data_IF_646376544591
#
_entry.id   IF_646376544591
#
_cell.length_a   1.000
_cell.length_b   1.000
_cell.length_c   1.000
_cell.angle_alpha   90.00
_cell.angle_beta   90.00
_cell.angle_gamma   90.00
#
_symmetry.space_group_name_H-M   'P 1'
#
loop_
_entity.id
_entity.type
_entity.pdbx_description
1 polymer ?
#
# COMPACT_ATOMS: atom_id res chain seq x y z
N UNK A 1 -27.83 -19.89 -23.18
CA UNK A 1 -27.04 -18.29 -23.54
C UNK A 1 -27.28 -17.84 -22.07
N UNK A 2 -26.31 -17.52 -21.17
CA UNK A 2 -26.34 -17.23 -19.89
C UNK A 2 -26.35 -15.71 -20.33
N UNK A 3 -27.30 -14.53 -19.71
CA UNK A 3 -27.13 -13.29 -20.26
C UNK A 3 -26.23 -12.32 -19.26
N UNK A 4 -25.02 -11.85 -19.87
CA UNK A 4 -23.88 -11.69 -19.21
C UNK A 4 -24.39 -10.45 -18.77
N UNK A 5 -24.66 -9.70 -17.54
CA UNK A 5 -25.19 -8.50 -17.43
C UNK A 5 -24.08 -8.28 -17.41
N UNK A 6 -23.76 -6.27 -18.29
CA UNK A 6 -22.19 -5.50 -17.65
C UNK A 6 -22.67 -5.18 -16.20
N UNK A 7 -21.11 -4.81 -16.14
CA UNK A 7 -21.37 -3.81 -14.49
C UNK A 7 -21.76 -2.73 -14.77
N UNK A 8 -21.87 -2.08 -13.40
CA UNK A 8 -22.04 -0.52 -13.37
C UNK A 8 -21.26 -0.21 -14.30
N UNK A 9 -21.44 0.96 -15.15
CA UNK A 9 -20.64 1.65 -16.00
C UNK A 9 -19.53 2.64 -15.25
N UNK A 10 -19.75 2.60 -13.65
CA UNK A 10 -18.89 3.35 -13.10
C UNK A 10 -17.63 2.41 -12.20
N UNK A 11 -18.07 1.32 -12.48
CA UNK A 11 -16.93 0.62 -12.75
C UNK A 11 -16.01 0.00 -13.95
N UNK A 12 -16.61 -0.22 -15.20
CA UNK A 12 -16.22 -0.49 -16.10
C UNK A 12 -15.12 0.65 -16.24
N UNK A 13 -15.81 2.40 -16.14
CA UNK A 13 -14.86 3.40 -16.68
C UNK A 13 -13.32 3.30 -15.74
N UNK A 14 -13.45 2.51 -14.51
CA UNK A 14 -12.36 2.63 -13.46
C UNK A 14 -11.20 1.44 -13.99
N UNK A 15 -12.07 0.50 -13.94
CA UNK A 15 -11.36 -0.39 -15.00
C UNK A 15 -10.54 -0.48 -16.08
N UNK A 16 -11.35 0.53 -17.19
CA UNK A 16 -10.63 0.48 -17.89
C UNK A 16 -9.41 1.89 -18.26
N UNK A 17 -9.87 2.77 -17.24
CA UNK A 17 -8.92 3.92 -17.08
C UNK A 17 -7.09 2.90 -16.33
N UNK A 18 -7.28 2.24 -15.19
CA UNK A 18 -6.53 1.81 -14.80
C UNK A 18 -5.42 0.71 -15.52
N UNK A 19 -6.60 -0.07 -16.81
CA UNK A 19 -5.59 -0.98 -17.16
C UNK A 19 -5.40 -0.79 -18.67
N UNK A 20 -5.66 0.53 -18.78
CA UNK A 20 -5.21 0.91 -20.13
C UNK A 20 -5.11 2.37 -20.94
N UNK A 21 -4.88 3.25 -19.03
CA UNK A 21 -4.36 4.31 -19.24
C UNK A 21 -2.47 4.64 -19.35
N UNK A 22 -1.54 5.12 -19.74
CA UNK A 22 -0.31 4.80 -19.82
C UNK A 22 0.53 6.46 -20.04
N UNK A 23 -0.82 7.53 -19.76
CA UNK A 23 0.30 8.63 -20.43
C UNK A 23 0.49 9.70 -19.45
N UNK A 24 1.22 9.51 -18.25
CA UNK A 24 1.19 10.32 -17.18
C UNK A 24 2.52 10.96 -17.77
N UNK A 25 1.99 12.79 -17.17
CA UNK A 25 3.32 13.64 -17.52
C UNK A 25 4.34 13.84 -16.61
N UNK A 26 5.72 14.20 -17.37
CA UNK A 26 6.71 13.97 -16.36
C UNK A 26 6.50 15.18 -14.79
N UNK A 27 5.75 15.81 -14.93
CA UNK A 27 5.27 16.49 -13.53
C UNK A 27 4.51 15.83 -12.10
N UNK A 28 3.92 14.80 -12.87
CA UNK A 28 3.01 13.62 -12.17
C UNK A 28 3.76 12.74 -11.71
N UNK A 29 4.64 12.44 -12.64
CA UNK A 29 5.88 11.42 -12.31
C UNK A 29 6.84 12.15 -10.72
N UNK A 30 7.42 12.87 -11.49
CA UNK A 30 7.96 13.80 -10.33
C UNK A 30 7.43 13.62 -9.20
N UNK A 31 6.26 14.21 -8.96
CA UNK A 31 5.58 14.66 -7.76
C UNK A 31 4.92 13.34 -7.06
N UNK A 32 4.55 12.45 -7.42
CA UNK A 32 4.68 10.98 -7.18
C UNK A 32 5.68 10.30 -6.21
N UNK A 33 6.88 10.90 -6.87
CA UNK A 33 8.22 10.70 -6.45
C UNK A 33 8.80 11.12 -5.13
N UNK A 34 8.27 12.35 -5.08
CA UNK A 34 8.25 13.29 -4.15
C UNK A 34 6.83 12.88 -3.04
N UNK A 35 5.90 12.37 -3.17
CA UNK A 35 4.77 12.03 -2.14
C UNK A 35 5.26 10.83 -1.40
N UNK A 36 5.82 9.86 -2.94
CA UNK A 36 6.73 8.37 -2.26
C UNK A 36 7.83 8.69 -1.04
N UNK A 37 8.45 9.69 -1.31
CA UNK A 37 9.49 9.64 0.08
C UNK A 37 8.88 10.35 1.16
N UNK A 38 7.98 11.20 1.11
CA UNK A 38 7.14 11.86 1.93
C UNK A 38 6.69 10.65 3.16
N UNK A 39 5.64 10.54 2.15
CA UNK A 39 4.70 8.94 2.62
C UNK A 39 5.83 8.10 3.95
N UNK A 40 6.89 7.23 3.13
CA UNK A 40 7.96 6.09 3.72
C UNK A 40 8.46 7.47 5.07
N UNK A 41 8.82 8.94 4.76
CA UNK A 41 9.29 9.61 6.14
C UNK A 41 8.06 9.62 7.23
N UNK A 42 6.90 9.68 7.18
CA UNK A 42 5.82 9.52 7.60
C UNK A 42 5.98 8.31 8.74
N UNK A 43 6.01 7.45 7.81
CA UNK A 43 5.95 6.00 8.58
C UNK A 43 6.76 5.59 9.28
N UNK A 44 8.18 5.83 8.88
CA UNK A 44 9.68 5.67 9.67
C UNK A 44 9.29 6.51 11.06
N UNK A 45 9.02 7.84 10.88
CA UNK A 45 8.89 8.90 11.87
C UNK A 45 7.76 7.94 13.14
N UNK A 46 6.49 7.88 12.63
CA UNK A 46 5.26 7.42 12.94
C UNK A 46 5.73 5.85 14.08
N UNK A 47 6.82 5.28 13.87
CA UNK A 47 7.89 4.17 15.11
C UNK A 47 8.13 4.91 16.01
N UNK A 48 8.44 5.77 16.31
CA UNK A 48 8.90 6.34 17.33
C UNK A 48 7.63 6.79 18.64
N UNK A 49 6.24 6.82 17.89
CA UNK A 49 5.19 6.75 18.74
C UNK A 49 4.74 5.04 19.52
N UNK A 50 5.14 4.59 20.22
CA UNK A 50 4.58 3.49 20.69
C UNK A 50 3.45 2.55 20.21
N UNK A 51 2.76 3.54 20.64
CA UNK A 51 0.65 3.18 20.38
C UNK A 51 0.72 2.56 18.48
N UNK A 52 1.44 3.52 17.92
CA UNK A 52 1.33 2.92 16.43
C UNK A 52 2.41 1.62 16.53
N UNK A 53 3.74 1.33 17.18
CA UNK A 53 4.23 0.54 16.85
C UNK A 53 3.28 -0.73 17.30
N UNK A 54 2.61 -0.92 19.03
CA UNK A 54 1.76 -1.90 19.30
C UNK A 54 0.97 -2.36 18.15
N UNK A 55 0.05 -1.53 17.23
CA UNK A 55 -0.45 -1.56 16.55
C UNK A 55 -0.51 -2.52 15.10
N UNK A 56 0.69 -2.47 14.82
CA UNK A 56 1.50 -3.49 13.76
C UNK A 56 1.08 -4.66 13.55
N UNK A 57 0.66 -5.03 12.52
CA UNK A 57 0.63 -6.46 12.47
C UNK A 57 1.33 -7.35 13.06
N UNK A 58 1.15 -8.58 13.87
CA UNK A 58 1.85 -9.27 14.60
C UNK A 58 2.78 -10.00 13.30
N UNK A 59 4.42 -9.97 13.67
CA UNK A 59 4.90 -10.93 12.82
C UNK A 59 4.81 -12.36 13.26
N UNK A 60 4.64 -12.91 12.12
CA UNK A 60 3.98 -14.34 12.54
C UNK A 60 5.57 -15.17 12.54
N UNK A 61 5.97 -15.33 13.46
CA UNK A 61 7.29 -15.93 13.99
C UNK A 61 7.45 -17.23 13.55
N UNK A 62 6.80 -17.62 12.22
CA UNK A 62 6.59 -19.45 11.72
C UNK A 62 6.90 -19.15 10.40
N UNK A 63 6.44 -18.34 9.89
CA UNK A 63 6.43 -18.21 8.02
C UNK A 63 7.43 -16.73 7.77
N UNK A 64 8.60 -17.35 7.42
CA UNK A 64 9.41 -16.61 6.18
C UNK A 64 8.85 -16.85 5.24
N UNK A 65 7.70 -15.94 4.76
CA UNK A 65 7.22 -16.60 3.72
C UNK A 65 8.08 -16.09 2.32
N UNK A 66 8.51 -16.82 1.92
CA UNK A 66 9.85 -16.33 0.63
C UNK A 66 8.60 -14.90 -0.03
N UNK A 67 8.97 -14.27 -0.65
CA UNK A 67 8.48 -13.23 -1.11
C UNK A 67 7.50 -12.33 -0.29
N UNK A 68 7.90 -11.89 0.83
CA UNK A 68 7.14 -10.94 2.32
C UNK A 68 7.33 -9.63 1.86
N UNK A 69 6.13 -8.80 2.32
CA UNK A 69 6.88 -7.61 2.56
C UNK A 69 7.39 -6.58 3.38
N UNK A 70 8.48 -6.48 3.41
CA UNK A 70 10.03 -5.72 4.41
C UNK A 70 8.97 -4.17 4.72
N UNK A 71 8.32 -4.89 6.24
CA UNK A 71 7.86 -3.40 6.68
C UNK A 71 8.88 -2.34 6.82
N UNK A 72 8.92 -0.82 6.21
CA UNK A 72 10.04 -0.10 6.26
C UNK A 72 10.52 0.67 7.61
N UNK A 73 11.35 0.65 8.13
CA UNK A 73 12.09 0.87 9.17
C UNK A 73 12.17 -0.36 10.40
N UNK A 74 11.79 -1.47 10.27
CA UNK A 74 10.88 -2.49 11.05
C UNK A 74 12.34 -3.75 10.40
N UNK A 75 12.60 -4.48 11.35
CA UNK A 75 12.99 -6.25 10.74
C UNK A 75 11.40 -6.86 10.72
N UNK A 76 10.48 -6.42 10.38
CA UNK A 76 9.57 -6.84 10.12
C UNK A 76 8.82 -7.42 8.41
N UNK A 77 8.98 -9.04 8.41
CA UNK A 77 8.58 -9.05 7.48
C UNK A 77 7.02 -9.99 7.02
N UNK A 78 6.30 -9.45 6.50
CA UNK A 78 4.49 -9.65 6.75
C UNK A 78 3.80 -10.32 5.02
N UNK A 79 3.04 -10.87 5.31
CA UNK A 79 1.99 -11.28 4.22
C UNK A 79 1.44 -10.12 3.29
N UNK A 80 1.02 -9.66 2.28
CA UNK A 80 0.64 -8.21 1.90
C UNK A 80 -0.79 -7.46 2.44
N UNK A 81 -1.60 -8.18 2.78
CA UNK A 81 -2.66 -8.24 4.00
C UNK A 81 -2.45 -7.54 5.04
N UNK A 82 -1.62 -8.48 5.75
CA UNK A 82 -0.95 -7.45 7.00
C UNK A 82 0.17 -6.56 7.04
N UNK A 83 0.65 -6.56 5.89
CA UNK A 83 1.58 -5.21 5.04
C UNK A 83 1.09 -4.27 4.77
N UNK A 84 -0.06 -4.01 4.18
CA UNK A 84 -0.98 -3.39 3.38
C UNK A 84 -1.57 -2.30 4.78
N UNK A 85 -2.06 -2.89 5.74
CA UNK A 85 -2.88 -2.68 7.23
C UNK A 85 -1.59 -1.76 7.85
N UNK A 86 -0.29 -2.73 7.85
CA UNK A 86 0.90 -2.14 8.91
C UNK A 86 1.06 -0.71 8.66
N UNK A 87 1.35 -0.44 6.65
CA UNK A 87 1.83 0.14 6.21
C UNK A 87 1.78 1.58 6.35
N UNK A 88 0.07 1.54 5.56
CA UNK A 88 -1.18 2.37 6.16
C UNK A 88 -1.28 3.13 7.33
N UNK A 89 -1.70 2.07 8.76
CA UNK A 89 -1.14 3.14 9.67
C UNK A 89 -0.04 3.50 9.94
N UNK A 90 1.19 3.20 9.02
CA UNK A 90 2.06 4.28 9.83
C UNK A 90 2.17 5.78 9.08
N UNK A 91 1.91 5.40 7.30
CA UNK A 91 1.97 6.80 7.00
C UNK A 91 0.52 7.99 7.32
N UNK A 92 0.23 7.19 7.97
CA UNK A 92 -1.00 8.25 8.35
C UNK A 92 -1.38 8.44 10.05
N UNK A 93 -0.31 7.82 11.06
CA UNK A 93 -0.31 7.53 12.16
C UNK A 93 -0.33 9.19 12.99
N UNK A 94 0.63 9.89 12.16
CA UNK A 94 0.82 11.41 13.00
C UNK A 94 -0.37 12.54 12.36
#
# INVERSE_FOLDING_TARGET
MTKHTSFDPLFDKIADYVLHYNNFSPLAMQTARSALLDSIGCAILALSFPECEKRLAPFFSGQRREGGFHLPGTDRILDPVSAAFSLGAQIRWL
#
